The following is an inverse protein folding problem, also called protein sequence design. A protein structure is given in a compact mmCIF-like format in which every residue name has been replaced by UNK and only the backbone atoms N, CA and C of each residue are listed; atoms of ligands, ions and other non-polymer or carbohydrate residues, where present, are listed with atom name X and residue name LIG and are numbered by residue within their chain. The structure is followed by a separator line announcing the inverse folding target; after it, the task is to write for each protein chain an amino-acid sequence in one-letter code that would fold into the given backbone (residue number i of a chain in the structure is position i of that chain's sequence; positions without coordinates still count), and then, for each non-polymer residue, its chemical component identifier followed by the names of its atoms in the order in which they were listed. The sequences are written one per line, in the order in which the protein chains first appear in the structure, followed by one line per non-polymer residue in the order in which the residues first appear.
data_IF_465560456047
#
_entry.id   IF_465560456047
#
_cell.length_a   1.000
_cell.length_b   1.000
_cell.length_c   1.000
_cell.angle_alpha   90.00
_cell.angle_beta   90.00
_cell.angle_gamma   90.00
#
_symmetry.space_group_name_H-M   'P 1'
#
loop_
_entity.id
_entity.type
_entity.pdbx_description
1 polymer ?
#
# COMPACT_ATOMS: atom_id res chain seq x y z
N UNK A 1 -2.77 -3.64 -4.28
CA UNK A 1 -3.10 -3.63 -5.82
C UNK A 1 -2.74 -2.41 -6.42
N UNK A 2 -1.70 -2.20 -7.80
CA UNK A 2 -1.42 -1.31 -8.19
C UNK A 2 -2.11 -0.68 -9.57
N UNK A 3 -2.53 0.51 -9.75
CA UNK A 3 -3.11 0.74 -11.35
C UNK A 3 -2.18 1.52 -11.61
N UNK A 4 -1.25 0.82 -13.09
CA UNK A 4 -0.70 1.39 -13.86
C UNK A 4 -0.47 2.17 -14.73
N UNK A 5 -0.30 3.52 -14.82
CA UNK A 5 -0.90 4.70 -15.52
C UNK A 5 -0.35 4.25 -17.13
N UNK A 6 1.05 3.56 -17.14
CA UNK A 6 1.50 3.31 -18.52
C UNK A 6 0.93 2.25 -19.13
N UNK A 7 -0.20 1.84 -19.00
CA UNK A 7 -1.14 1.08 -19.64
C UNK A 7 -2.29 0.72 -19.55
N UNK A 8 -2.78 1.40 -18.25
CA UNK A 8 -4.05 1.57 -17.94
C UNK A 8 -4.31 0.26 -17.32
N UNK A 9 -3.50 -0.57 -16.74
CA UNK A 9 -4.36 -1.57 -15.96
C UNK A 9 -4.08 -1.54 -14.93
N UNK A 10 -4.75 -2.10 -14.08
CA UNK A 10 -4.71 -2.98 -12.70
C UNK A 10 -3.80 -3.94 -12.06
N UNK A 11 -3.22 -4.02 -11.89
CA UNK A 11 -2.06 -5.25 -11.39
C UNK A 11 -2.52 -5.49 -9.56
N UNK A 12 -1.99 -6.57 -9.83
CA UNK A 12 -2.37 -7.58 -8.72
C UNK A 12 -1.75 -8.79 -8.09
N UNK A 13 -1.76 -9.53 -7.00
CA UNK A 13 -1.09 -11.19 -6.90
C UNK A 13 -2.29 -11.45 -6.60
N UNK A 14 -2.67 -12.75 -7.75
CA UNK A 14 -3.18 -13.73 -7.05
C UNK A 14 -2.57 -14.83 -5.94
N UNK A 15 -3.19 -15.22 -5.25
CA UNK A 15 -2.47 -15.92 -4.55
C UNK A 15 -3.27 -17.27 -3.47
N UNK A 16 -3.30 -18.38 -4.78
CA UNK A 16 -4.05 -19.78 -4.72
C UNK A 16 -3.07 -20.86 -4.34
N UNK A 17 -3.04 -21.51 -3.42
CA UNK A 17 -2.64 -22.60 -2.79
C UNK A 17 -0.98 -23.00 -3.28
N UNK A 18 -0.08 -22.23 -2.96
CA UNK A 18 1.14 -22.54 -3.39
C UNK A 18 1.70 -21.63 -5.32
N UNK A 19 0.74 -21.16 -5.69
CA UNK A 19 0.62 -20.36 -7.34
C UNK A 19 0.32 -19.26 -7.18
N UNK A 20 1.61 -18.83 -6.79
CA UNK A 20 1.56 -16.63 -6.71
C UNK A 20 1.85 -16.40 -7.81
N UNK A 21 1.10 -15.31 -8.43
CA UNK A 21 1.23 -14.77 -9.60
C UNK A 21 0.79 -13.48 -9.43
N UNK A 22 1.91 -12.87 -10.18
CA UNK A 22 1.26 -11.14 -10.75
C UNK A 22 0.38 -11.16 -11.90
N UNK A 23 -0.62 -10.55 -11.43
CA UNK A 23 -1.64 -10.37 -12.47
C UNK A 23 -1.57 -9.28 -12.87
N UNK A 24 -2.40 -9.15 -14.32
CA UNK A 24 -3.31 -7.74 -14.94
C UNK A 24 -4.49 -8.39 -14.96
N UNK A 25 -5.14 -7.21 -14.80
CA UNK A 25 -6.92 -6.98 -14.59
C UNK A 25 -7.38 -6.09 -15.54
N UNK A 26 -7.58 -6.15 -16.98
CA UNK A 26 -8.41 -6.12 -17.81
C UNK A 26 -9.45 -5.10 -17.56
N UNK A 27 -10.18 -4.38 -18.23
CA UNK A 27 -10.85 -3.59 -18.35
C UNK A 27 -12.39 -3.75 -18.27
N UNK A 28 -12.52 -5.36 -18.87
CA UNK A 28 -13.56 -5.77 -18.39
C UNK A 28 -13.85 -7.25 -17.49
N UNK A 29 -12.74 -6.67 -16.80
CA UNK A 29 -12.45 -7.76 -15.24
C UNK A 29 -11.67 -8.85 -15.55
N UNK A 30 -11.40 -9.13 -16.73
CA UNK A 30 -10.66 -10.80 -16.74
C UNK A 30 -9.35 -10.43 -16.10
N UNK A 31 -8.33 -11.35 -15.52
CA UNK A 31 -7.26 -11.40 -15.38
C UNK A 31 -6.05 -11.98 -16.08
N UNK A 32 -4.96 -11.53 -16.23
CA UNK A 32 -3.90 -12.58 -17.21
C UNK A 32 -3.01 -12.81 -16.19
N UNK A 33 -2.29 -13.84 -16.41
CA UNK A 33 -0.40 -13.94 -15.58
C UNK A 33 0.39 -13.10 -16.49
N UNK A 34 1.25 -12.63 -15.54
CA UNK A 34 2.50 -11.52 -16.04
C UNK A 34 3.41 -12.58 -15.33
N UNK A 35 3.99 -12.73 -14.45
CA UNK A 35 4.71 -13.39 -13.70
C UNK A 35 4.84 -14.29 -12.58
N UNK A 36 5.21 -15.26 -12.69
CA UNK A 36 5.21 -16.24 -11.44
C UNK A 36 5.83 -15.45 -10.07
N UNK A 37 5.97 -15.71 -8.89
CA UNK A 37 6.06 -15.19 -7.74
C UNK A 37 6.35 -16.28 -6.94
N UNK A 38 7.93 -16.24 -6.88
CA UNK A 38 8.88 -17.26 -5.51
C UNK A 38 8.51 -16.43 -3.92
N UNK A 39 7.72 -17.04 -3.55
CA UNK A 39 8.06 -16.31 -2.04
C UNK A 39 8.81 -16.52 -1.33
N UNK A 40 9.40 -15.39 -0.56
CA UNK A 40 10.36 -15.36 0.74
C UNK A 40 9.79 -15.79 1.84
N UNK A 41 8.75 -15.86 2.12
CA UNK A 41 7.32 -15.79 3.73
C UNK A 41 6.88 -16.77 3.23
N UNK A 42 5.81 -17.10 4.21
CA UNK A 42 4.75 -17.89 4.25
C UNK A 42 3.45 -16.85 4.27
N UNK A 43 3.61 -15.69 4.48
CA UNK A 43 2.74 -14.40 5.30
C UNK A 43 1.74 -14.40 3.71
N UNK A 44 0.21 -13.93 3.55
CA UNK A 44 -0.10 -13.69 2.45
C UNK A 44 0.34 -11.76 2.03
N UNK A 45 0.21 -12.01 0.96
CA UNK A 45 0.40 -10.47 0.48
C UNK A 45 -0.96 -9.95 0.76
N UNK A 46 -0.49 -8.54 1.21
CA UNK A 46 -1.30 -7.17 2.19
C UNK A 46 -1.71 -6.02 1.11
N UNK A 47 -0.04 -5.79 0.24
CA UNK A 47 -0.08 -4.71 0.04
C UNK A 47 0.90 -4.97 -1.46
N UNK A 48 0.66 -3.51 -1.91
CA UNK A 48 1.06 -3.78 -3.66
C UNK A 48 0.57 -2.23 -4.23
N UNK A 49 1.79 -1.39 -5.09
CA UNK A 49 1.28 -0.46 -5.74
C UNK A 49 2.34 0.14 -6.62
N UNK A 50 1.75 0.46 -7.52
CA UNK A 50 2.65 0.93 -9.01
C UNK A 50 2.99 1.94 -8.63
N UNK A 51 4.62 2.27 -9.38
CA UNK A 51 5.22 3.76 -9.10
C UNK A 51 5.09 3.93 -10.39
N UNK A 52 5.67 5.71 -11.09
CA UNK A 52 5.33 6.58 -11.93
C UNK A 52 6.66 6.01 -13.11
N UNK A 53 7.16 4.93 -12.59
CA UNK A 53 8.43 4.29 -13.72
C UNK A 53 7.73 2.85 -13.94
N UNK A 54 6.22 2.94 -13.62
CA UNK A 54 5.66 1.46 -14.20
C UNK A 54 6.62 0.18 -13.38
N UNK A 55 6.86 0.94 -11.24
CA UNK A 55 7.39 -0.69 -11.17
C UNK A 55 6.56 -0.75 -9.80
N UNK A 56 6.20 -2.10 -10.16
CA UNK A 56 4.69 -2.88 -8.85
C UNK A 56 6.30 -3.39 -7.85
N UNK A 57 5.35 -2.90 -6.55
CA UNK A 57 6.13 -3.29 -5.32
C UNK A 57 4.63 -4.15 -4.74
N UNK A 58 5.37 -5.14 -3.91
CA UNK A 58 4.47 -5.91 -2.79
C UNK A 58 4.83 -6.71 -2.09
N UNK A 59 4.32 -7.03 -1.02
CA UNK A 59 4.77 -6.93 0.75
C UNK A 59 3.92 -7.98 0.86
N UNK A 60 4.42 -8.96 2.25
CA UNK A 60 3.66 -10.34 2.90
C UNK A 60 3.32 -9.37 4.52
N UNK A 61 3.18 -7.78 4.67
CA UNK A 61 2.72 -7.48 5.86
C UNK A 61 4.10 -7.37 6.26
N UNK A 62 4.65 -6.89 6.13
CA UNK A 62 6.17 -5.86 6.56
C UNK A 62 7.30 -6.60 6.68
N UNK A 63 6.74 -7.63 5.91
CA UNK A 63 8.48 -9.34 5.96
C UNK A 63 8.87 -9.27 4.58
N UNK A 64 8.51 -8.75 3.92
CA UNK A 64 9.22 -9.06 2.83
C UNK A 64 8.78 -7.78 1.15
N UNK A 65 9.82 -7.43 0.52
CA UNK A 65 9.43 -6.85 -0.57
C UNK A 65 9.59 -7.55 -2.05
N UNK A 66 8.97 -7.42 -3.34
CA UNK A 66 9.26 -7.76 -4.17
C UNK A 66 9.21 -6.22 -5.68
N UNK A 67 9.71 -5.95 -6.51
CA UNK A 67 9.70 -5.10 -7.40
C UNK A 67 9.62 -5.76 -8.67
N UNK A 68 8.69 -5.81 -9.27
CA UNK A 68 8.05 -6.36 -11.31
C UNK A 68 8.64 -5.01 -12.16
N UNK A 69 8.98 -5.43 -12.81
CA UNK A 69 8.60 -4.27 -13.78
C UNK A 69 8.06 -4.12 -15.00
N UNK A 70 7.24 -3.40 -14.76
CA UNK A 70 5.53 -3.47 -15.32
C UNK A 70 5.37 -2.37 -16.75
N UNK A 71 6.70 -2.11 -17.12
CA UNK A 71 6.84 -0.37 -17.81
C UNK A 71 6.85 -1.02 -19.45
N UNK A 72 5.44 -0.97 -19.73
CA UNK A 72 5.08 -1.66 -20.95
C UNK A 72 6.12 -1.09 -22.35
N UNK A 73 6.08 -2.09 -23.28
CA UNK A 73 7.69 -2.32 -24.26
C UNK A 73 8.61 -1.76 -23.96
N UNK A 74 9.08 -2.04 -22.83
CA UNK A 74 10.39 -2.32 -22.31
C UNK A 74 11.01 -3.98 -22.12
N UNK A 75 12.20 -4.54 -22.72
CA UNK A 75 12.86 -5.65 -22.68
C UNK A 75 12.44 -6.40 -21.26
N UNK A 76 12.51 -5.75 -20.22
CA UNK A 76 12.08 -6.51 -18.97
C UNK A 76 10.76 -6.61 -18.22
N UNK A 77 9.87 -5.82 -19.11
CA UNK A 77 7.72 -6.17 -18.53
C UNK A 77 8.02 -7.54 -18.37
N UNK A 78 7.35 -7.31 -17.16
CA UNK A 78 7.19 -8.88 -16.62
C UNK A 78 8.19 -9.52 -15.95
N UNK A 79 9.27 -8.45 -15.55
CA UNK A 79 10.38 -9.49 -15.05
C UNK A 79 10.67 -9.11 -13.44
N UNK A 80 11.19 -9.99 -12.62
CA UNK A 80 11.38 -9.83 -10.94
C UNK A 80 12.37 -8.69 -11.54
N UNK A 81 12.47 -7.58 -10.66
CA UNK A 81 14.05 -6.27 -10.88
C UNK A 81 14.61 -6.89 -9.47
N UNK A 82 13.65 -7.14 -8.71
CA UNK A 82 14.74 -7.30 -6.95
C UNK A 82 13.83 -7.80 -5.72
N UNK A 83 13.80 -8.48 -4.85
CA UNK A 83 13.65 -8.77 -3.86
C UNK A 83 14.24 -8.80 -2.33
N UNK A 84 13.50 -8.79 -1.42
CA UNK A 84 14.23 -8.80 0.11
C UNK A 84 13.42 -8.81 1.44
N UNK A 85 14.02 -9.27 2.42
CA UNK A 85 13.25 -9.01 3.69
C UNK A 85 13.31 -7.51 4.27
N UNK A 86 12.51 -7.30 4.81
CA UNK A 86 12.21 -5.70 5.06
C UNK A 86 12.90 -5.49 6.33
N UNK A 87 13.19 -4.47 6.63
CA UNK A 87 14.20 -3.94 7.68
C UNK A 87 13.31 -2.61 8.10
N UNK A 88 13.65 -2.26 9.32
CA UNK A 88 13.27 -1.40 10.09
C UNK A 88 11.91 -0.69 10.56
N UNK A 89 11.47 -2.21 10.16
CA UNK A 89 9.64 -2.69 10.85
C UNK A 89 9.57 -2.38 12.06
N UNK A 90 10.36 -1.75 13.12
CA UNK A 90 10.07 -1.90 14.45
C UNK A 90 8.95 -2.49 15.32
N UNK A 91 8.76 -3.61 14.62
CA UNK A 91 7.74 -4.56 15.28
C UNK A 91 6.64 -4.33 15.25
N UNK A 92 5.79 -3.33 14.37
CA UNK A 92 4.90 -2.50 14.16
C UNK A 92 3.71 -3.92 13.14
N UNK A 93 2.63 -3.77 13.08
CA UNK A 93 1.47 -4.65 12.58
C UNK A 93 1.25 -3.66 11.05
N UNK A 94 2.38 -4.09 9.87
CA UNK A 94 1.88 -2.88 9.04
C UNK A 94 1.19 -3.42 7.96
N UNK A 95 0.36 -2.37 7.89
CA UNK A 95 -1.30 -2.43 6.67
C UNK A 95 -0.33 -2.60 5.28
N UNK A 96 -1.75 -1.97 4.47
CA UNK A 96 -1.40 -1.89 2.95
C UNK A 96 -0.44 -0.63 3.12
N UNK A 97 0.28 -0.69 1.77
CA UNK A 97 0.98 0.76 1.33
C UNK A 97 0.48 1.55 0.10
N UNK A 98 1.10 2.61 -0.27
CA UNK A 98 0.71 3.36 -1.72
C UNK A 98 2.18 4.19 -1.57
N UNK A 99 2.52 4.28 -2.91
CA UNK A 99 3.36 5.13 -3.60
C UNK A 99 2.81 7.07 -3.42
N UNK A 100 3.06 7.85 -2.25
CA UNK A 100 2.79 9.04 -2.16
C UNK A 100 3.78 9.95 -3.08
N UNK A 101 3.44 10.68 -3.64
CA UNK A 101 3.92 11.67 -4.48
C UNK A 101 4.42 12.90 -4.02
N UNK A 102 4.77 13.98 -4.35
CA UNK A 102 5.20 15.41 -3.76
C UNK A 102 5.81 15.65 -2.22
N UNK A 103 5.16 15.51 -1.22
CA UNK A 103 5.63 15.62 0.36
C UNK A 103 6.40 14.15 0.93
N UNK A 104 5.69 13.21 0.19
CA UNK A 104 5.53 11.48 0.07
C UNK A 104 6.71 11.32 -0.51
N UNK A 105 7.45 11.98 -1.54
CA UNK A 105 8.95 11.80 -2.07
C UNK A 105 9.10 10.91 -3.41
N UNK A 106 7.84 10.25 -3.59
CA UNK A 106 7.42 9.11 -4.72
C UNK A 106 8.22 7.25 -3.41
N UNK A 107 7.80 7.35 -2.15
CA UNK A 107 8.14 6.46 -1.71
C UNK A 107 7.00 5.71 -1.08
N UNK A 108 6.95 4.76 -0.64
CA UNK A 108 5.60 3.69 0.00
C UNK A 108 5.71 4.14 1.35
N UNK A 109 4.25 4.43 1.51
CA UNK A 109 4.08 4.76 2.78
C UNK A 109 2.58 3.89 3.05
N UNK A 110 2.67 3.88 4.80
CA UNK A 110 1.87 3.03 5.23
C UNK A 110 1.76 3.27 6.72
N UNK A 111 0.14 2.59 7.34
CA UNK A 111 0.00 2.48 8.76
C UNK A 111 0.22 1.55 9.01
N UNK A 112 1.87 1.90 10.27
CA UNK A 112 1.79 0.60 10.60
C UNK A 112 0.67 0.51 12.48
N UNK A 113 0.66 -0.69 13.56
CA UNK A 113 -0.08 -0.65 14.42
C UNK A 113 0.60 -1.36 15.36
N UNK A 114 1.23 -0.90 16.90
CA UNK A 114 1.70 -0.93 18.22
C UNK A 114 0.72 -0.72 18.96
N UNK A 115 0.37 -1.80 19.59
CA UNK A 115 -1.15 -2.19 20.14
C UNK A 115 -2.13 -1.86 19.80
N UNK A 116 -2.48 -0.40 20.10
CA UNK A 116 -3.65 -0.04 19.21
C UNK A 116 -3.52 1.72 18.90
N UNK A 117 -2.39 2.27 19.02
CA UNK A 117 -1.61 2.76 18.36
C UNK A 117 -1.71 2.78 16.84
N UNK A 118 -1.66 4.03 16.20
CA UNK A 118 -1.50 3.69 14.67
C UNK A 118 0.09 5.02 14.55
N UNK A 119 0.79 4.26 13.77
CA UNK A 119 2.13 4.67 13.11
C UNK A 119 1.98 5.45 11.71
N UNK A 120 2.75 6.37 11.59
CA UNK A 120 2.71 6.39 10.05
C UNK A 120 4.25 6.29 9.75
N UNK A 121 4.29 5.28 9.08
CA UNK A 121 5.77 4.02 8.08
C UNK A 121 6.36 4.79 6.82
N UNK A 122 7.30 5.02 6.76
CA UNK A 122 7.41 5.26 5.18
C UNK A 122 8.71 4.59 4.84
N UNK A 123 8.48 3.61 4.13
CA UNK A 123 9.28 2.39 3.21
C UNK A 123 10.33 3.43 2.22
N UNK A 124 11.47 3.15 2.25
CA UNK A 124 12.45 3.99 0.86
C UNK A 124 12.58 3.41 -0.08
N UNK A 125 12.41 3.30 -1.33
CA UNK A 125 12.42 2.56 -2.19
C UNK A 125 13.76 1.92 -2.79
N UNK A 126 14.80 2.99 -2.45
CA UNK A 126 15.99 3.29 -2.29
C UNK A 126 16.68 2.53 -1.45
N UNK A 127 16.67 2.87 -0.27
CA UNK A 127 17.57 2.36 0.50
C UNK A 127 16.47 1.27 1.19
N UNK A 128 16.03 0.52 1.00
CA UNK A 128 14.89 -0.49 0.84
C UNK A 128 14.55 -0.75 2.80
N UNK A 129 14.53 -0.22 3.27
CA UNK A 129 14.36 0.53 4.89
C UNK A 129 12.95 1.06 5.12
N UNK A 130 12.16 0.57 6.42
CA UNK A 130 11.51 1.04 6.88
C UNK A 130 11.51 2.20 7.70
N UNK A 131 10.92 3.50 8.31
CA UNK A 131 11.20 4.23 9.28
C UNK A 131 10.09 4.66 9.86
N UNK A 132 9.95 4.46 11.34
CA UNK A 132 8.90 5.35 11.58
C UNK A 132 8.40 6.65 11.60
N UNK A 133 8.21 7.72 11.32
CA UNK A 133 7.89 8.97 10.93
C UNK A 133 7.09 9.36 12.10
N UNK A 134 6.15 9.31 11.99
CA UNK A 134 5.16 9.94 13.16
C UNK A 134 4.71 9.19 13.98
N UNK A 135 4.03 9.52 15.50
CA UNK A 135 2.87 8.20 15.78
C UNK A 135 1.40 9.23 15.63
N UNK A 136 0.76 8.62 15.91
CA UNK A 136 -0.65 9.08 15.63
C UNK A 136 -1.31 8.72 16.53
N UNK A 137 -1.54 8.39 17.17
CA UNK A 137 -2.35 7.70 18.38
C UNK A 137 -3.58 6.70 18.10
N UNK A 138 -4.64 6.55 18.96
CA UNK A 138 -5.47 5.45 19.00
C UNK A 138 -6.72 6.09 17.76
N UNK A 139 -6.48 6.47 16.37
CA UNK A 139 -7.07 7.15 15.34
C UNK A 139 -8.57 5.97 15.22
N UNK A 140 -8.68 5.09 15.96
CA UNK A 140 -10.27 4.50 15.65
C UNK A 140 -10.76 3.90 16.79
N UNK A 141 -10.21 4.66 18.08
CA UNK A 141 -11.01 4.34 19.49
C UNK A 141 -10.63 3.06 19.62
N UNK A 142 -9.99 2.17 18.85
CA UNK A 142 -9.87 0.54 19.30
C UNK A 142 -9.93 0.49 21.31
N UNK A 143 -10.62 -0.56 21.64
CA UNK A 143 -10.49 -0.64 23.07
C UNK A 143 -10.16 -2.17 23.46
N UNK A 144 -9.91 -2.49 24.84
CA UNK A 144 -10.13 -4.05 25.07
C UNK A 144 -9.13 -4.59 24.00
N UNK A 145 -9.14 -6.08 23.55
CA UNK A 145 -8.44 -6.70 23.14
C UNK A 145 -8.44 -6.54 21.45
N UNK A 146 -9.27 -5.72 20.70
CA UNK A 146 -8.79 -5.32 19.36
C UNK A 146 -7.72 -4.55 18.66
N UNK A 147 -6.74 -5.21 18.16
CA UNK A 147 -5.97 -4.74 17.04
C UNK A 147 -6.61 -3.94 15.80
N UNK A 148 -6.52 -2.89 15.55
CA UNK A 148 -6.82 -2.22 14.17
C UNK A 148 -5.91 -2.82 12.86
N UNK A 149 -6.65 -3.06 12.12
CA UNK A 149 -5.53 -2.97 11.13
C UNK A 149 -6.09 -2.72 9.52
N UNK A 150 -4.94 -1.68 8.85
CA UNK A 150 -5.38 -0.74 8.01
C UNK A 150 -4.95 -2.14 6.54
N UNK A 151 -5.99 -2.42 6.26
CA UNK A 151 -5.98 -3.04 5.11
C UNK A 151 -6.54 -2.20 3.58
N UNK A 152 -6.49 -0.77 3.47
CA UNK A 152 -5.92 -0.44 1.80
C UNK A 152 -5.77 1.29 2.23
N UNK A 153 -5.13 1.43 1.29
CA UNK A 153 -4.39 2.90 1.27
C UNK A 153 -4.55 3.76 -0.04
N UNK A 154 -4.82 4.68 0.17
CA UNK A 154 -4.72 5.73 -1.46
C UNK A 154 -3.70 6.57 -1.20
N UNK A 155 -3.59 7.51 -2.11
CA UNK A 155 -2.85 8.74 -1.84
C UNK A 155 -3.83 9.47 -3.02
N UNK A 156 -2.88 11.15 -3.04
CA UNK A 156 -3.49 11.85 -3.72
C UNK A 156 -1.89 12.85 -3.66
N UNK A 157 -1.88 13.72 -4.97
CA UNK A 157 -0.30 14.38 -5.51
C UNK A 157 0.03 15.25 -4.73
N UNK A 158 -1.27 15.68 -3.57
CA UNK A 158 -0.74 16.87 -2.57
C UNK A 158 -0.28 16.03 -1.26
N UNK A 159 0.32 14.87 -1.76
CA UNK A 159 1.05 13.95 -0.76
C UNK A 159 0.48 13.93 0.97
N UNK A 160 -1.06 13.47 0.55
CA UNK A 160 -1.75 12.98 1.49
C UNK A 160 -1.84 11.21 1.66
N UNK A 161 -2.27 10.45 2.18
CA UNK A 161 -2.29 9.19 2.64
C UNK A 161 -3.67 9.10 3.22
N UNK A 162 -4.56 8.46 2.59
CA UNK A 162 -5.87 8.30 2.77
C UNK A 162 -6.16 6.21 2.90
N UNK A 163 -6.25 6.22 4.61
CA UNK A 163 -6.19 4.63 5.09
C UNK A 163 -7.65 3.76 5.48
N UNK A 164 -7.58 3.03 4.90
CA UNK A 164 -9.43 2.80 5.43
C UNK A 164 -9.04 1.22 6.73
N UNK A 165 -9.16 1.58 8.14
CA UNK A 165 -9.60 0.48 9.05
C UNK A 165 -10.64 -1.05 8.64
N UNK A 166 -9.95 -1.99 8.41
CA UNK A 166 -10.94 -2.79 8.33
C UNK A 166 -11.85 -3.38 8.96
N UNK A 167 -11.51 -3.10 10.55
CA UNK A 167 -12.26 -3.68 11.48
C UNK A 167 -13.73 -2.77 12.16
N UNK A 168 -13.13 -1.39 11.49
CA UNK A 168 -14.65 -0.05 12.21
C UNK A 168 -15.08 0.94 10.95
N UNK A 169 -14.16 0.31 9.55
CA UNK A 169 -14.51 0.97 8.57
C UNK A 169 -13.79 2.20 8.51
N UNK A 170 -13.18 2.92 9.26
CA UNK A 170 -13.07 4.24 9.23
C UNK A 170 -11.66 4.34 8.29
N UNK A 171 -12.43 5.64 7.40
CA UNK A 171 -11.29 6.03 6.27
C UNK A 171 -10.79 7.45 7.03
N UNK A 172 -9.44 7.73 6.94
CA UNK A 172 -8.88 8.89 7.68
C UNK A 172 -7.66 8.99 6.89
N UNK A 173 -7.68 10.40 6.21
CA UNK A 173 -6.65 11.01 5.84
C UNK A 173 -5.70 11.27 6.83
N UNK A 174 -4.49 11.71 6.04
CA UNK A 174 -2.79 11.83 7.02
C UNK A 174 -2.08 13.03 6.23
N UNK A 175 -1.85 13.84 6.75
CA UNK A 175 -0.63 14.33 5.84
C UNK A 175 0.84 14.21 6.13
N UNK A 176 1.72 13.33 5.34
CA UNK A 176 2.79 12.78 5.27
C UNK A 176 3.85 13.86 5.70
N UNK A 177 3.68 15.18 5.63
CA UNK A 177 4.29 16.10 5.55
C UNK A 177 4.31 16.60 6.94
N UNK A 178 2.69 16.11 7.99
CA UNK A 178 2.57 16.58 9.05
C UNK A 178 1.83 17.88 9.46
N UNK A 179 1.79 18.44 8.31
CA UNK A 179 1.20 20.51 7.73
C UNK A 179 -0.10 20.49 8.68
N UNK A 180 -0.95 19.32 8.35
CA UNK A 180 -2.13 19.45 8.85
C UNK A 180 -3.06 18.57 10.40
N UNK A 181 -3.82 18.40 11.03
CA UNK A 181 -3.93 17.42 11.41
C UNK A 181 -4.56 16.38 10.91
N UNK A 182 -4.80 15.35 11.89
CA UNK A 182 -5.30 14.03 10.25
C UNK A 182 -6.55 14.06 11.13
N UNK A 183 -7.46 13.61 9.74
CA UNK A 183 -9.09 14.08 9.99
C UNK A 183 -9.89 12.78 9.15
N UNK A 184 -10.69 12.36 10.23
CA UNK A 184 -11.59 10.79 10.05
C UNK A 184 -12.64 12.04 9.16
N UNK A 185 -12.04 11.04 7.59
CA UNK A 185 -13.65 11.34 6.31
C UNK A 185 -14.63 10.57 6.68
N UNK A 186 -14.88 9.06 6.61
CA UNK A 186 -16.37 8.68 6.56
C UNK A 186 -15.88 7.21 6.64
N UNK A 187 -16.63 6.28 7.09
CA UNK A 187 -16.47 5.08 7.25
C UNK A 187 -17.06 4.63 5.55
N UNK A 188 -16.28 3.09 5.38
CA UNK A 188 -16.42 2.28 4.20
C UNK A 188 -17.15 0.82 4.79
N UNK A 189 -17.47 0.01 4.29
CA UNK A 189 -18.26 -1.02 4.85
C UNK A 189 -16.86 -1.63 5.26
N UNK A 190 -17.21 -2.48 6.66
CA UNK A 190 -16.23 -3.44 7.28
C UNK A 190 -16.43 -4.47 6.18
N UNK A 191 -14.40 -4.65 6.31
CA UNK A 191 -14.19 -5.98 5.39
C UNK A 191 -12.75 -6.03 5.66
N UNK A 192 -12.57 -7.72 5.97
CA UNK A 192 -10.85 -8.61 6.22
C UNK A 192 -10.38 -8.42 5.24
N UNK A 193 -11.01 -8.50 4.05
CA UNK A 193 -10.48 -8.28 2.50
C UNK A 193 -10.82 -6.85 1.59
N UNK A 194 -9.65 -5.97 1.62
CA UNK A 194 -10.03 -4.36 1.13
C UNK A 194 -8.50 -4.56 0.39
N UNK A 195 -8.35 -4.22 -0.60
CA UNK A 195 -7.29 -3.53 -0.89
C UNK A 195 -7.29 -2.10 -1.75
N UNK A 196 -5.91 -1.40 -1.86
CA UNK A 196 -6.51 -0.04 -2.71
C UNK A 196 -5.60 -0.03 -3.84
N UNK A 197 -6.09 1.10 -4.60
CA UNK A 197 -5.01 1.20 -5.68
C UNK A 197 -4.98 2.77 -5.87
N UNK A 198 -4.50 3.60 -5.65
CA UNK A 198 -4.46 5.15 -6.09
C UNK A 198 -4.54 5.60 -7.58
N UNK A 199 -5.18 6.11 -7.81
CA UNK A 199 -5.11 7.42 -9.12
C UNK A 199 -3.93 7.95 -9.32
N UNK A 200 -3.01 7.85 -9.91
CA UNK A 200 -1.47 8.53 -10.54
C UNK A 200 -2.03 10.37 -10.31
N UNK A 201 -3.56 10.52 -11.52
CA UNK A 201 -3.86 11.89 -11.41
C UNK A 201 -5.09 12.27 -10.87
N UNK A 202 -4.80 11.89 -9.78
CA UNK A 202 -5.66 12.12 -8.53
C UNK A 202 -5.23 13.71 -8.04
N UNK A 203 -6.21 14.81 -8.17
CA UNK A 203 -6.08 16.01 -8.04
C UNK A 203 -6.30 16.03 -6.38
N UNK A 204 -6.09 17.27 -5.59
CA UNK A 204 -5.92 17.78 -4.60
C UNK A 204 -7.57 17.58 -4.06
N UNK A 205 -7.73 17.01 -2.74
CA UNK A 205 -8.97 16.14 -2.62
C UNK A 205 -9.40 17.65 -1.75
N UNK A 206 -9.97 18.56 -2.17
CA UNK A 206 -10.58 19.75 -1.13
C UNK A 206 -11.94 18.86 0.15
N UNK A 207 -11.73 19.13 1.05
CA UNK A 207 -12.75 18.93 2.42
C UNK A 207 -13.19 19.92 2.65
N UNK A 208 -14.15 20.14 2.79
CA UNK A 208 -15.10 21.78 3.84
C UNK A 208 -15.05 21.08 5.28
N UNK A 209 -14.39 21.94 5.69
CA UNK A 209 -14.64 22.14 7.16
C UNK A 209 -16.08 21.99 7.96
#
# INVERSE_FOLDING_TARGET
MGYNARDEYLYAVSQDSDDYKVIRILANGTAQDVAPIKKLTANLFNSGDVDENGQYWISTGGLDWYQYNLNPGTAGYGTLVGSGTLAGTGGYTIGDWTVVPGAGGGDLWSLGVSAKSAFLLRWNKTTKVFTVVRELGNLTGASGTTVPFWGASYATNDGFLFAVENGSGQIWRISVAGTVPNLRLNDAPVSSQNDGARCLDSGAIIVSS
#
